data_IF_751824486195
#
_entry.id   IF_751824486195
#
_cell.length_a   1.000
_cell.length_b   1.000
_cell.length_c   1.000
_cell.angle_alpha   90.00
_cell.angle_beta   90.00
_cell.angle_gamma   90.00
#
_symmetry.space_group_name_H-M   'P 1'
#
loop_
_entity.id
_entity.type
_entity.pdbx_description
1 polymer ?
#
# COMPACT_ATOMS: atom_id res chain seq x y z
N UNK A 1 10.16 -2.71 2.31
CA UNK A 1 10.05 -1.47 1.32
C UNK A 1 11.02 -1.82 -0.14
N UNK A 2 11.61 -2.97 -0.21
CA UNK A 2 12.26 -2.86 -1.64
C UNK A 2 11.59 -3.57 -3.08
N UNK A 3 10.21 -4.17 -2.67
CA UNK A 3 9.20 -4.49 -3.81
C UNK A 3 9.02 -2.88 -4.25
N UNK A 4 8.33 -1.83 -3.53
CA UNK A 4 7.98 -0.48 -3.68
C UNK A 4 9.25 0.29 -4.57
N UNK A 5 10.27 0.17 -4.07
CA UNK A 5 11.16 0.77 -5.33
C UNK A 5 11.31 0.63 -6.78
N UNK A 6 10.62 -0.55 -6.77
CA UNK A 6 11.22 -1.30 -8.17
C UNK A 6 10.04 -0.23 -8.84
N UNK A 7 8.64 0.01 -8.07
CA UNK A 7 7.33 0.66 -8.46
C UNK A 7 7.12 1.91 -8.91
N UNK A 8 8.66 2.65 -7.85
CA UNK A 8 8.98 3.81 -8.05
C UNK A 8 9.58 3.87 -9.52
N UNK A 9 9.91 3.12 -9.75
CA UNK A 9 10.43 3.11 -11.32
C UNK A 9 9.66 3.11 -12.25
N UNK A 10 8.70 2.47 -12.10
CA UNK A 10 7.50 1.91 -13.05
C UNK A 10 7.29 3.31 -14.29
N UNK A 11 7.22 2.73 -15.29
CA UNK A 11 6.70 4.00 -16.50
C UNK A 11 5.14 3.88 -16.53
N UNK A 12 4.40 3.35 -15.71
CA UNK A 12 2.83 3.74 -15.30
C UNK A 12 2.78 4.82 -14.45
N UNK A 13 2.37 5.89 -14.87
CA UNK A 13 2.89 7.51 -14.14
C UNK A 13 1.61 7.18 -12.48
N UNK A 14 0.48 6.77 -13.01
CA UNK A 14 -0.46 6.15 -11.95
C UNK A 14 0.14 5.57 -10.77
N UNK A 15 0.79 4.16 -11.11
CA UNK A 15 1.41 3.22 -10.22
C UNK A 15 2.91 3.93 -9.75
N UNK A 16 3.54 4.93 -10.06
CA UNK A 16 4.32 5.75 -9.37
C UNK A 16 4.01 6.65 -8.47
N UNK A 17 2.92 7.41 -8.76
CA UNK A 17 2.08 8.15 -8.28
C UNK A 17 1.80 8.03 -6.62
N UNK A 18 0.63 6.59 -7.15
CA UNK A 18 0.43 6.24 -6.11
C UNK A 18 1.24 4.89 -5.16
N UNK A 19 2.62 4.79 -5.21
CA UNK A 19 3.31 4.07 -4.49
C UNK A 19 4.48 5.26 -3.97
N UNK A 20 4.03 6.50 -4.39
CA UNK A 20 5.02 7.74 -3.81
C UNK A 20 4.05 7.52 -2.16
N UNK A 21 2.73 8.52 -2.50
CA UNK A 21 1.91 7.95 -1.69
C UNK A 21 1.92 7.15 -0.30
N UNK A 22 2.21 6.09 -0.98
CA UNK A 22 2.07 4.54 0.05
C UNK A 22 3.36 4.91 1.24
N UNK A 23 4.50 4.93 0.03
CA UNK A 23 5.82 5.25 0.91
C UNK A 23 5.77 6.31 1.83
N UNK A 24 5.24 7.02 1.49
CA UNK A 24 5.58 8.20 2.66
C UNK A 24 4.36 8.13 3.99
N UNK A 25 2.92 7.13 3.79
CA UNK A 25 2.14 6.98 4.54
C UNK A 25 3.03 5.80 5.32
N UNK A 26 3.72 4.43 4.79
CA UNK A 26 4.06 3.68 5.59
C UNK A 26 5.46 4.27 6.56
N UNK A 27 6.06 5.26 6.05
CA UNK A 27 7.52 5.37 6.79
C UNK A 27 7.65 6.05 7.75
N UNK A 28 6.35 6.37 8.26
CA UNK A 28 6.25 7.10 9.45
C UNK A 28 5.63 6.19 10.62
N UNK A 29 5.32 5.02 10.86
CA UNK A 29 3.91 3.70 10.45
C UNK A 29 4.97 3.16 11.54
N UNK A 30 4.74 2.53 12.87
CA UNK A 30 5.33 1.70 13.30
C UNK A 30 5.26 -0.13 12.59
N UNK A 31 6.03 -0.75 12.88
CA UNK A 31 5.70 -2.04 11.85
C UNK A 31 5.02 -2.96 12.73
N UNK A 32 3.55 -3.83 12.25
CA UNK A 32 3.06 -4.72 12.90
C UNK A 32 3.82 -5.67 13.41
N UNK A 33 3.73 -5.89 14.69
CA UNK A 33 4.08 -7.13 15.13
C UNK A 33 3.55 -8.68 15.18
N UNK A 34 2.13 -8.65 15.42
CA UNK A 34 1.18 -9.95 15.15
C UNK A 34 0.35 -9.34 14.32
N UNK A 35 -0.27 -10.50 13.59
CA UNK A 35 -1.56 -10.37 12.51
C UNK A 35 -2.66 -9.71 13.43
N UNK A 36 -3.22 -8.46 13.13
CA UNK A 36 -4.52 -7.74 13.32
C UNK A 36 -5.43 -7.92 12.17
N UNK A 37 -6.50 -8.60 12.65
CA UNK A 37 -7.70 -8.95 11.64
C UNK A 37 -8.49 -7.77 11.47
N UNK A 38 -8.58 -7.59 12.16
CA UNK A 38 -9.64 -6.03 11.82
C UNK A 38 -8.79 -5.05 11.00
N UNK A 39 -7.81 -4.68 11.06
CA UNK A 39 -6.87 -4.07 10.33
C UNK A 39 -6.83 -5.15 9.15
N UNK A 40 -6.90 -6.54 8.85
CA UNK A 40 -7.12 -6.53 7.47
C UNK A 40 -8.05 -7.04 6.79
N UNK A 41 -9.30 -6.72 7.62
CA UNK A 41 -10.30 -6.71 7.26
C UNK A 41 -10.44 -5.17 6.35
N UNK A 42 -10.56 -4.06 7.59
CA UNK A 42 -10.25 -2.85 7.23
C UNK A 42 -9.42 -2.64 5.37
N UNK A 43 -8.59 -2.74 5.26
CA UNK A 43 -7.60 -3.20 4.14
C UNK A 43 -8.14 -3.73 3.12
N UNK A 44 -8.73 -4.82 3.51
CA UNK A 44 -9.21 -5.91 2.21
C UNK A 44 -11.18 -4.37 1.51
N UNK A 45 -11.59 -4.02 2.57
CA UNK A 45 -13.04 -3.35 2.75
C UNK A 45 -12.94 -2.29 1.27
N UNK A 46 -10.94 -1.82 1.47
CA UNK A 46 -10.29 -0.45 0.53
C UNK A 46 -10.06 -0.62 -0.38
N UNK A 47 -9.34 -2.18 -0.54
CA UNK A 47 -8.87 -2.26 -1.62
C UNK A 47 -9.90 -2.82 -2.54
N UNK A 48 -10.88 -3.80 -2.55
CA UNK A 48 -11.29 -4.05 -3.57
C UNK A 48 -12.62 -3.26 -4.18
N UNK A 49 -11.80 -2.67 -5.11
CA UNK A 49 -13.02 -2.71 -6.04
C UNK A 49 -13.95 -3.48 -6.47
N UNK A 50 -15.44 -3.22 -6.03
CA UNK A 50 -16.37 -3.67 -6.45
C UNK A 50 -16.50 -3.47 -7.71
N UNK A 51 -16.53 -4.50 -8.35
CA UNK A 51 -17.08 -4.76 -10.25
C UNK A 51 -18.59 -4.41 -10.11
N UNK A 52 -18.79 -3.28 -10.43
CA UNK A 52 -20.49 -2.87 -10.69
C UNK A 52 -20.73 -3.70 -12.20
#
# INVERSE_FOLDING_TARGET
MEKWKEHLKSENILVRYKTKQFVGILKNVKPIKKFDVDLFFRIIEKMTVFDG
#
